data_IF_413849490505
#
_entry.id   IF_413849490505
#
_cell.length_a   1.000
_cell.length_b   1.000
_cell.length_c   1.000
_cell.angle_alpha   90.00
_cell.angle_beta   90.00
_cell.angle_gamma   90.00
#
_symmetry.space_group_name_H-M   'P 1'
#
loop_
_entity.id
_entity.type
_entity.pdbx_description
1 polymer ?
#
# COMPACT_ATOMS: atom_id res chain seq x y z
N UNK A 1 16.76 -3.26 2.68
CA UNK A 1 17.21 -2.02 1.60
C UNK A 1 16.40 -1.08 1.37
N UNK A 2 15.26 -1.02 0.54
CA UNK A 2 15.59 -0.49 -0.24
C UNK A 2 14.20 0.65 0.86
N UNK A 3 14.46 2.02 0.29
CA UNK A 3 13.85 2.65 0.94
C UNK A 3 12.68 3.40 1.50
N UNK A 4 11.63 2.82 0.29
CA UNK A 4 10.15 3.08 0.36
C UNK A 4 9.74 2.46 1.55
N UNK A 5 10.20 0.94 1.58
CA UNK A 5 10.38 0.19 2.88
C UNK A 5 10.47 0.38 4.54
N UNK A 6 11.29 1.51 4.48
CA UNK A 6 11.49 2.09 5.86
C UNK A 6 10.81 3.39 6.12
N UNK A 7 10.59 4.17 4.95
CA UNK A 7 9.74 5.05 4.84
C UNK A 7 8.04 4.45 5.50
N UNK A 8 7.31 3.28 4.85
CA UNK A 8 6.85 2.63 5.13
C UNK A 8 5.96 2.52 6.29
N UNK A 9 7.53 1.30 6.70
CA UNK A 9 7.69 0.79 8.22
C UNK A 9 7.59 1.93 9.35
N UNK A 10 8.41 3.17 9.01
CA UNK A 10 8.18 4.14 9.85
C UNK A 10 6.68 4.81 10.06
N UNK A 11 5.96 4.79 9.11
CA UNK A 11 4.50 5.68 9.06
C UNK A 11 3.54 4.38 10.00
N UNK A 12 3.86 3.41 9.82
CA UNK A 12 3.70 2.20 10.32
C UNK A 12 3.07 2.17 11.91
N UNK A 13 4.75 2.57 11.98
CA UNK A 13 4.89 2.89 13.67
C UNK A 13 4.11 3.67 14.40
N UNK A 14 4.05 4.72 13.39
CA UNK A 14 3.83 6.25 13.74
C UNK A 14 2.37 6.10 14.50
N UNK A 15 1.54 5.16 13.32
CA UNK A 15 0.09 4.76 13.21
C UNK A 15 -0.29 3.86 14.19
N UNK A 16 0.55 3.51 14.83
CA UNK A 16 0.43 1.76 15.67
C UNK A 16 -0.60 1.01 14.81
N UNK A 17 -0.27 0.17 13.97
CA UNK A 17 -0.95 -0.38 13.13
C UNK A 17 -1.29 -1.66 13.31
N UNK A 18 -1.57 -1.83 14.92
CA UNK A 18 -1.50 -3.31 15.32
C UNK A 18 -2.30 -4.53 15.27
N UNK A 19 -2.93 -4.63 13.62
CA UNK A 19 -2.98 -5.13 12.65
C UNK A 19 -2.20 -5.89 11.62
N UNK A 20 -1.30 -5.19 11.53
CA UNK A 20 -0.54 -5.32 10.47
C UNK A 20 0.69 -5.77 11.16
N UNK A 21 0.98 -7.44 10.20
CA UNK A 21 2.37 -8.64 10.51
C UNK A 21 2.76 -8.67 9.82
N UNK A 22 4.26 -8.44 9.28
CA UNK A 22 5.20 -8.53 8.28
C UNK A 22 6.29 -10.26 8.61
N UNK A 23 5.87 -10.76 7.83
CA UNK A 23 7.01 -11.84 7.66
C UNK A 23 8.44 -11.55 7.19
N UNK A 24 9.45 -11.26 7.93
CA UNK A 24 10.63 -11.05 7.28
C UNK A 24 11.35 -12.81 6.98
N UNK A 25 11.09 -13.42 5.72
CA UNK A 25 12.04 -14.53 5.12
C UNK A 25 13.94 -13.91 5.44
N UNK A 26 14.46 -14.06 6.63
CA UNK A 26 15.71 -14.11 6.89
C UNK A 26 16.89 -15.32 6.48
N UNK A 27 16.82 -14.82 5.33
CA UNK A 27 17.52 -16.53 4.79
C UNK A 27 19.26 -16.24 4.61
N UNK A 28 19.78 -15.00 4.69
CA UNK A 28 20.87 -14.35 4.32
C UNK A 28 21.49 -14.30 3.21
N UNK A 29 20.82 -14.27 2.17
CA UNK A 29 20.97 -14.32 0.60
C UNK A 29 20.08 -13.60 0.22
N UNK A 30 20.63 -12.61 -0.88
CA UNK A 30 20.45 -11.76 -2.25
C UNK A 30 20.72 -12.57 -3.65
N UNK A 31 20.59 -12.00 -4.55
CA UNK A 31 20.66 -12.43 -5.96
C UNK A 31 21.99 -12.01 -5.84
N UNK A 32 22.63 -11.42 -5.93
CA UNK A 32 23.96 -11.25 -6.27
C UNK A 32 25.29 -12.12 -4.90
N UNK A 33 24.25 -12.87 -4.15
CA UNK A 33 25.47 -13.47 -2.88
C UNK A 33 24.88 -13.64 -1.64
N UNK A 34 25.85 -13.29 -0.56
CA UNK A 34 25.59 -13.53 0.55
C UNK A 34 24.98 -12.19 1.06
N UNK A 35 24.18 -11.81 1.88
CA UNK A 35 23.86 -10.40 2.07
C UNK A 35 25.01 -9.64 3.32
N UNK A 36 25.86 -10.46 3.51
CA UNK A 36 27.52 -9.45 4.21
C UNK A 36 27.78 -8.39 3.24
N UNK A 37 27.97 -8.52 1.66
CA UNK A 37 28.56 -7.70 0.83
C UNK A 37 28.22 -7.28 0.84
N UNK A 38 27.00 -6.34 1.08
CA UNK A 38 25.99 -5.10 1.19
C UNK A 38 24.70 -4.63 1.96
N UNK A 39 24.41 -5.72 3.01
CA UNK A 39 23.43 -6.06 3.99
C UNK A 39 23.38 -6.43 5.41
N UNK A 40 24.27 -6.02 5.86
CA UNK A 40 24.88 -6.16 7.59
C UNK A 40 24.04 -5.07 8.69
N UNK A 41 23.30 -4.36 8.21
CA UNK A 41 22.16 -4.14 9.51
C UNK A 41 21.67 -4.86 10.52
N UNK A 42 21.47 -4.56 11.64
CA UNK A 42 20.13 -4.92 12.83
C UNK A 42 18.68 -4.50 12.23
N UNK A 43 18.26 -5.44 11.36
CA UNK A 43 16.91 -5.04 11.26
C UNK A 43 15.77 -4.94 12.12
N UNK A 44 16.29 -5.65 13.34
CA UNK A 44 15.20 -6.23 14.43
C UNK A 44 15.33 -4.89 15.07
N UNK A 45 16.76 -4.34 15.56
CA UNK A 45 16.97 -3.22 16.15
C UNK A 45 15.84 -1.82 15.48
N UNK A 46 16.75 -1.68 13.91
CA UNK A 46 16.24 -0.67 12.97
C UNK A 46 14.13 -1.15 13.44
N UNK A 47 13.29 -1.59 13.21
CA UNK A 47 12.48 -1.83 13.40
C UNK A 47 11.79 -1.49 14.74
N UNK A 48 12.26 -1.96 15.65
CA UNK A 48 11.92 -1.69 17.08
C UNK A 48 11.89 0.33 17.36
N UNK A 49 13.08 0.93 16.64
CA UNK A 49 13.20 2.07 16.43
C UNK A 49 12.14 2.30 15.44
N UNK A 50 11.62 2.43 14.83
CA UNK A 50 10.59 2.59 14.04
C UNK A 50 9.06 2.81 14.52
N UNK A 51 9.28 1.73 15.82
CA UNK A 51 8.23 1.83 16.95
C UNK A 51 7.23 0.30 16.80
N UNK A 52 7.82 -1.02 16.01
CA UNK A 52 7.40 -1.69 15.86
C UNK A 52 7.34 -3.03 17.13
N UNK A 53 6.68 -4.00 16.70
CA UNK A 53 6.88 -5.15 17.69
C UNK A 53 7.78 -5.88 17.43
N UNK A 54 8.68 -6.75 17.68
CA UNK A 54 9.74 -7.79 16.70
C UNK A 54 9.74 -9.53 17.58
N UNK A 55 9.41 -9.73 16.92
CA UNK A 55 9.65 -11.33 17.16
C UNK A 55 10.69 -12.11 16.09
N UNK A 56 11.59 -12.51 16.68
CA UNK A 56 12.46 -13.72 15.92
C UNK A 56 12.10 -15.57 16.01
N UNK A 57 11.83 -15.82 15.14
CA UNK A 57 11.72 -17.49 14.73
C UNK A 57 13.49 -17.95 14.31
N UNK A 58 13.89 -18.88 15.02
CA UNK A 58 15.14 -19.01 14.54
C UNK A 58 15.34 -20.27 13.95
N UNK A 59 14.34 -20.74 13.99
CA UNK A 59 14.18 -22.18 12.69
C UNK A 59 12.78 -22.12 12.22
N UNK A 60 12.93 -21.53 10.65
CA UNK A 60 11.51 -20.89 9.84
C UNK A 60 11.38 -22.49 9.31
N UNK A 61 12.24 -23.64 8.79
CA UNK A 61 12.55 -24.90 8.16
C UNK A 61 11.20 -25.86 8.89
N UNK A 62 11.52 -25.79 9.84
CA UNK A 62 10.93 -27.06 10.89
C UNK A 62 10.24 -26.74 12.50
N UNK A 63 10.19 -25.07 12.58
CA UNK A 63 9.90 -24.82 13.72
C UNK A 63 8.53 -24.22 13.78
N UNK A 64 6.95 -25.13 13.74
CA UNK A 64 6.12 -24.60 13.06
C UNK A 64 5.44 -24.07 14.66
N UNK A 65 5.88 -24.65 15.65
CA UNK A 65 4.91 -24.33 16.98
C UNK A 65 5.53 -23.08 17.11
N UNK A 66 6.82 -22.66 16.77
CA UNK A 66 7.55 -21.19 16.96
C UNK A 66 6.95 -20.47 16.40
N UNK A 67 6.53 -20.31 14.79
CA UNK A 67 5.71 -19.59 14.25
C UNK A 67 4.19 -19.60 14.49
N UNK A 68 3.51 -20.46 14.67
CA UNK A 68 2.00 -20.50 15.05
C UNK A 68 2.10 -19.64 16.90
N UNK A 69 3.29 -19.66 17.70
CA UNK A 69 3.70 -19.25 19.05
C UNK A 69 3.33 -17.63 18.64
N UNK A 70 4.55 -17.54 17.74
CA UNK A 70 5.32 -15.70 17.62
C UNK A 70 3.97 -15.14 16.44
N UNK A 71 2.94 -15.64 15.33
CA UNK A 71 1.72 -15.26 15.10
C UNK A 71 0.65 -15.05 16.31
N UNK A 72 0.55 -15.71 16.86
CA UNK A 72 -0.20 -15.73 17.94
C UNK A 72 -0.24 -14.35 19.27
N UNK A 73 0.93 -14.50 19.25
CA UNK A 73 1.93 -13.45 20.03
C UNK A 73 1.65 -11.78 19.13
N UNK A 74 2.20 -11.74 17.99
CA UNK A 74 1.87 -10.89 17.21
C UNK A 74 0.36 -10.13 17.15
N UNK A 75 -0.62 -11.34 16.88
CA UNK A 75 -1.95 -10.87 17.06
C UNK A 75 -2.38 -10.41 18.35
N UNK A 76 -1.59 -10.46 19.73
CA UNK A 76 -1.67 -10.13 20.95
C UNK A 76 -1.66 -9.18 21.49
N UNK A 77 -0.65 -8.10 20.52
CA UNK A 77 -0.47 -6.73 20.51
C UNK A 77 -0.96 -5.70 19.47
N UNK A 78 -1.66 -4.88 20.27
CA UNK A 78 -2.73 -4.32 19.14
C UNK A 78 -2.13 -2.44 18.90
N UNK A 79 -1.44 -2.47 19.51
CA UNK A 79 -1.15 -0.97 19.71
C UNK A 79 0.59 -0.15 18.56
N UNK A 80 1.06 -1.67 18.10
CA UNK A 80 2.16 -1.80 17.25
C UNK A 80 2.20 -2.92 15.85
N UNK A 81 2.33 -2.17 14.67
CA UNK A 81 2.56 -3.30 13.31
C UNK A 81 3.87 -4.27 14.14
N UNK A 82 3.95 -5.68 13.89
CA UNK A 82 4.69 -6.65 14.40
C UNK A 82 5.85 -6.90 13.34
N UNK A 83 6.64 -7.13 13.21
CA UNK A 83 7.52 -7.94 12.52
C UNK A 83 8.07 -9.36 13.07
N UNK A 84 7.73 -10.35 12.31
CA UNK A 84 8.09 -11.65 12.94
C UNK A 84 9.33 -12.02 11.53
N UNK A 85 10.46 -12.02 12.17
CA UNK A 85 11.95 -12.20 11.27
C UNK A 85 11.88 -13.87 11.63
N UNK A 86 11.93 -14.41 10.43
CA UNK A 86 11.96 -15.97 10.25
C UNK A 86 13.35 -16.58 9.48
N UNK A 87 14.46 -17.02 10.17
CA UNK A 87 15.51 -17.40 9.84
C UNK A 87 14.88 -18.76 8.76
N UNK A 88 15.65 -18.73 7.91
CA UNK A 88 15.27 -19.87 6.74
C UNK A 88 16.57 -20.21 6.26
N UNK A 89 16.57 -21.22 5.43
CA UNK A 89 17.21 -21.98 4.42
C UNK A 89 16.95 -21.28 2.74
N UNK A 90 17.19 -20.49 2.22
CA UNK A 90 17.03 -20.55 0.55
C UNK A 90 17.16 -21.55 0.46
N UNK A 91 16.25 -22.20 -0.43
CA UNK A 91 16.42 -23.59 -1.39
C UNK A 91 16.49 -25.00 -0.49
N UNK A 92 15.70 -24.88 0.64
CA UNK A 92 16.03 -26.06 1.56
C UNK A 92 14.75 -27.20 0.60
N UNK A 93 16.10 -28.04 0.88
CA UNK A 93 15.92 -29.72 0.79
C UNK A 93 16.50 -29.47 -0.54
N UNK A 94 17.28 -28.98 -0.93
CA UNK A 94 18.46 -29.38 -2.35
C UNK A 94 19.58 -29.59 -1.70
N UNK A 95 20.13 -30.66 -1.81
CA UNK A 95 21.49 -31.42 -1.20
C UNK A 95 22.36 -29.96 -1.96
N UNK A 96 22.44 -29.63 -3.46
CA UNK A 96 23.46 -29.14 -3.83
C UNK A 96 23.53 -27.29 -4.09
N UNK A 97 22.44 -26.71 -3.86
CA UNK A 97 21.97 -25.76 -4.09
C UNK A 97 21.00 -24.92 -2.91
N UNK A 98 20.50 -25.67 -1.54
CA UNK A 98 20.55 -24.85 -0.46
C UNK A 98 21.26 -23.91 0.37
N UNK A 99 20.78 -23.12 0.33
CA UNK A 99 21.96 -21.76 1.19
C UNK A 99 22.66 -21.44 0.04
N UNK A 100 22.46 -21.02 -1.17
CA UNK A 100 23.17 -20.24 -2.08
C UNK A 100 22.56 -19.24 -3.09
N UNK A 101 23.06 -18.40 -3.71
CA UNK A 101 22.38 -17.56 -4.74
C UNK A 101 21.95 -18.01 -5.97
N UNK A 102 22.55 -19.50 -6.34
CA UNK A 102 22.62 -19.98 -7.38
C UNK A 102 20.84 -20.42 -7.23
N UNK A 103 20.02 -20.51 -6.40
CA UNK A 103 18.47 -21.19 -6.13
C UNK A 103 17.86 -19.94 -6.27
N UNK A 104 18.26 -18.99 -6.62
CA UNK A 104 17.22 -17.62 -5.98
C UNK A 104 16.41 -17.09 -7.41
N UNK A 105 16.96 -17.25 -8.71
CA UNK A 105 16.65 -16.55 -9.55
C UNK A 105 16.62 -17.79 -10.95
N UNK A 106 16.42 -18.54 -10.61
CA UNK A 106 16.44 -20.00 -11.67
C UNK A 106 16.51 -21.57 -11.38
N UNK A 107 15.60 -22.41 -12.25
CA UNK A 107 15.19 -23.45 -12.12
C UNK A 107 16.21 -24.29 -11.55
N UNK A 108 16.00 -24.93 -10.75
CA UNK A 108 17.06 -26.31 -9.96
C UNK A 108 17.46 -27.07 -11.11
N UNK A 109 16.85 -27.22 -12.02
CA UNK A 109 17.56 -28.57 -12.89
C UNK A 109 16.75 -29.74 -12.65
N UNK A 110 16.58 -30.72 -13.70
CA UNK A 110 15.99 -31.94 -13.63
C UNK A 110 16.76 -32.80 -12.56
N UNK A 111 17.76 -32.89 -12.56
CA UNK A 111 19.29 -33.45 -11.88
C UNK A 111 18.58 -32.66 -10.79
N UNK A 112 19.01 -31.67 -10.53
CA UNK A 112 18.87 -31.33 -8.85
C UNK A 112 17.66 -31.18 -8.52
N UNK A 113 16.17 -31.67 -9.05
CA UNK A 113 15.55 -31.94 -8.59
C UNK A 113 14.69 -33.14 -8.38
N UNK A 114 15.46 -34.22 -8.88
CA UNK A 114 15.37 -35.29 -8.28
C UNK A 114 16.02 -35.69 -7.26
N UNK A 115 17.10 -35.06 -6.98
CA UNK A 115 18.08 -35.25 -5.78
C UNK A 115 17.46 -34.23 -4.34
N UNK A 116 16.76 -33.11 -4.92
CA UNK A 116 16.09 -32.39 -3.87
C UNK A 116 14.70 -33.38 -3.33
N UNK A 117 14.20 -33.99 -4.30
CA UNK A 117 12.92 -35.08 -4.12
C UNK A 117 13.23 -36.09 -2.92
N UNK A 118 14.80 -36.70 -3.64
CA UNK A 118 15.37 -37.80 -2.49
C UNK A 118 15.57 -37.34 -1.14
N UNK A 119 16.23 -36.38 -1.56
CA UNK A 119 16.36 -35.71 -0.07
C UNK A 119 15.49 -35.52 1.24
N UNK A 120 13.98 -35.10 0.52
CA UNK A 120 13.14 -35.12 1.23
C UNK A 120 11.76 -36.14 1.31
N UNK A 121 12.47 -37.11 0.96
CA UNK A 121 11.67 -38.16 0.66
C UNK A 121 10.44 -38.08 0.10
N UNK A 122 10.50 -37.20 -0.73
CA UNK A 122 9.11 -37.18 -1.93
C UNK A 122 9.23 -37.97 -3.20
N UNK A 123 8.47 -39.27 -3.19
CA UNK A 123 8.63 -40.36 -4.05
C UNK A 123 7.23 -40.08 -5.05
N UNK A 124 6.95 -38.97 -4.99
CA UNK A 124 5.95 -38.48 -6.37
C UNK A 124 5.56 -38.04 -7.44
N UNK A 125 5.51 -38.09 -8.74
CA UNK A 125 5.68 -37.73 -9.66
C UNK A 125 5.73 -35.99 -9.73
N UNK A 126 6.16 -35.48 -10.42
CA UNK A 126 5.74 -34.21 -10.50
C UNK A 126 3.68 -33.82 -10.86
N UNK A 127 4.12 -32.39 -10.32
CA UNK A 127 2.69 -31.75 -10.07
C UNK A 127 1.68 -32.68 -9.60
N UNK A 128 2.00 -34.26 -8.35
CA UNK A 128 1.10 -34.63 -7.65
C UNK A 128 1.11 -33.96 -6.17
N UNK A 129 -0.33 -34.21 -5.83
CA UNK A 129 -0.32 -33.73 -4.77
C UNK A 129 -1.00 -34.39 -4.26
N UNK A 130 -0.90 -35.29 -2.65
CA UNK A 130 -1.21 -36.36 -2.45
C UNK A 130 -2.51 -36.17 -1.19
N UNK A 131 -3.49 -37.32 -1.52
CA UNK A 131 -4.88 -36.90 -1.11
C UNK A 131 -5.10 -36.33 0.52
N UNK A 132 -4.03 -36.94 1.21
CA UNK A 132 -4.14 -36.07 2.33
C UNK A 132 -3.95 -34.97 2.59
N UNK A 133 -2.93 -34.42 1.47
CA UNK A 133 -2.44 -33.17 1.98
C UNK A 133 -4.15 -32.17 0.96
N UNK A 134 -4.29 -32.68 0.25
CA UNK A 134 -5.45 -32.13 -0.23
C UNK A 134 -6.77 -31.92 0.52
N UNK A 135 -6.76 -32.90 1.44
CA UNK A 135 -7.84 -32.94 2.49
C UNK A 135 -7.05 -32.19 3.78
N UNK A 136 -5.95 -31.93 4.17
CA UNK A 136 -5.54 -31.16 5.08
C UNK A 136 -5.83 -29.76 4.40
N UNK A 137 -5.74 -29.57 3.03
CA UNK A 137 -6.11 -27.78 3.12
C UNK A 137 -7.53 -27.73 2.64
N UNK A 138 -8.07 -28.95 2.63
CA UNK A 138 -9.76 -28.45 2.12
C UNK A 138 -10.72 -28.36 3.34
N UNK A 139 -10.03 -28.39 4.47
CA UNK A 139 -11.35 -27.73 5.18
C UNK A 139 -11.20 -26.25 5.66
N UNK A 140 -10.02 -25.64 4.62
CA UNK A 140 -10.42 -24.08 5.17
C UNK A 140 -11.60 -23.30 4.11
N UNK A 141 -12.03 -24.30 3.03
CA UNK A 141 -13.45 -23.86 2.51
C UNK A 141 -14.19 -23.75 3.39
N UNK A 142 -14.38 -24.77 3.93
CA UNK A 142 -15.84 -24.80 5.33
C UNK A 142 -15.53 -23.74 5.96
N UNK A 143 -14.41 -23.88 6.49
CA UNK A 143 -14.06 -22.74 7.41
C UNK A 143 -14.45 -21.22 7.50
N UNK A 144 -13.77 -20.83 5.39
CA UNK A 144 -14.01 -19.64 5.15
C UNK A 144 -15.41 -19.53 5.06
N UNK A 145 -16.31 -20.39 4.57
CA UNK A 145 -17.68 -20.25 3.93
C UNK A 145 -18.50 -19.57 5.58
N UNK A 146 -17.75 -20.32 6.65
CA UNK A 146 -18.70 -20.42 7.99
C UNK A 146 -18.27 -18.95 8.36
N UNK A 147 -16.96 -18.32 7.96
CA UNK A 147 -16.43 -17.05 8.35
C UNK A 147 -17.61 -15.63 7.66
N UNK A 148 -17.32 -16.06 6.32
CA UNK A 148 -18.28 -15.64 5.92
C UNK A 148 -19.29 -15.52 6.33
N UNK A 149 -20.48 -16.51 5.96
CA UNK A 149 -21.84 -16.55 6.39
C UNK A 149 -21.73 -15.88 8.18
N UNK A 150 -20.83 -15.91 8.73
CA UNK A 150 -20.89 -15.38 10.32
C UNK A 150 -20.93 -13.85 10.52
N UNK A 151 -19.69 -13.40 9.28
CA UNK A 151 -19.76 -11.66 8.68
C UNK A 151 -20.82 -11.53 8.28
N UNK A 152 -21.63 -12.17 7.35
CA UNK A 152 -22.87 -11.76 6.40
C UNK A 152 -24.15 -11.72 7.49
N UNK A 153 -23.98 -12.33 8.70
CA UNK A 153 -25.16 -12.42 9.96
C UNK A 153 -25.34 -11.46 10.44
N UNK A 154 -23.44 -10.82 11.11
CA UNK A 154 -23.12 -9.84 11.85
C UNK A 154 -23.87 -8.38 11.08
N UNK A 155 -23.62 -8.46 9.70
CA UNK A 155 -23.58 -7.13 9.09
C UNK A 155 -25.29 -7.46 8.65
N UNK A 156 -25.89 -8.09 8.66
CA UNK A 156 -27.36 -7.92 9.09
C UNK A 156 -28.28 -7.47 10.12
N UNK A 157 -28.09 -7.76 11.09
CA UNK A 157 -27.53 -7.28 12.05
C UNK A 157 -27.65 -5.78 12.79
N UNK A 158 -26.40 -5.64 12.12
CA UNK A 158 -25.97 -4.60 12.04
C UNK A 158 -26.54 -3.10 11.01
N UNK A 159 -26.87 -3.81 10.09
CA UNK A 159 -27.47 -2.87 8.96
C UNK A 159 -29.09 -3.01 9.82
N UNK A 160 -30.00 -3.25 10.03
CA UNK A 160 -31.02 -2.86 11.40
C UNK A 160 -30.98 -2.21 12.45
N UNK A 161 -29.59 -1.91 12.98
CA UNK A 161 -29.75 -0.98 13.68
C UNK A 161 -28.82 0.14 13.64
N UNK A 162 -28.36 0.18 12.61
CA UNK A 162 -27.19 1.63 11.41
C UNK A 162 -27.78 1.72 10.21
N UNK A 163 -29.02 1.74 10.22
CA UNK A 163 -29.40 1.73 8.70
C UNK A 163 -28.54 2.67 7.81
N UNK A 164 -28.12 3.64 8.12
CA UNK A 164 -27.37 4.81 7.38
C UNK A 164 -26.06 4.51 7.53
N UNK A 165 -24.87 4.42 8.27
CA UNK A 165 -23.92 3.59 7.96
C UNK A 165 -23.62 2.29 7.88
N UNK A 166 -24.74 1.68 7.63
CA UNK A 166 -24.77 0.44 6.32
C UNK A 166 -24.95 0.73 5.18
N UNK A 167 -26.12 1.41 5.02
CA UNK A 167 -25.56 2.21 3.78
C UNK A 167 -24.36 2.79 2.74
N UNK A 168 -23.90 3.37 4.05
CA UNK A 168 -22.82 4.30 3.68
C UNK A 168 -21.64 3.01 3.77
N UNK A 169 -21.57 2.12 3.54
CA UNK A 169 -20.59 1.35 3.90
C UNK A 169 -20.62 0.21 2.95
N UNK A 170 -22.01 -0.26 2.51
CA UNK A 170 -22.19 -0.40 1.43
C UNK A 170 -22.15 -0.07 0.01
N UNK A 171 -22.00 1.41 0.31
CA UNK A 171 -21.57 1.89 -1.25
C UNK A 171 -19.90 2.10 -1.26
N UNK A 172 -19.37 2.23 -0.23
CA UNK A 172 -17.96 2.02 -0.53
C UNK A 172 -17.24 0.92 -0.31
N UNK A 173 -17.69 -0.37 -0.23
CA UNK A 173 -17.08 -1.72 -0.17
C UNK A 173 -17.20 -2.06 -1.87
N UNK A 174 -18.52 -1.86 -2.74
CA UNK A 174 -18.36 -2.35 -3.96
C UNK A 174 -17.48 -1.03 -5.02
N UNK A 175 -17.21 0.37 -4.37
CA UNK A 175 -16.70 1.05 -5.31
C UNK A 175 -18.08 2.05 -6.26
N UNK A 176 -19.21 1.80 -5.71
CA UNK A 176 -20.11 3.06 -6.13
C UNK A 176 -20.17 4.22 -6.01
N UNK A 177 -20.26 5.12 -6.55
CA UNK A 177 -20.17 6.66 -6.71
C UNK A 177 -21.60 7.09 -6.01
N UNK A 178 -21.34 7.51 -5.07
CA UNK A 178 -22.43 8.33 -4.64
C UNK A 178 -23.63 9.27 -6.37
N UNK A 179 -24.92 8.92 -6.19
CA UNK A 179 -25.62 9.56 -7.49
C UNK A 179 -25.89 10.72 -7.36
N UNK A 180 -25.18 11.45 -8.50
CA UNK A 180 -25.06 13.00 -8.77
C UNK A 180 -24.00 13.84 -7.96
N UNK A 181 -23.18 12.92 -7.35
CA UNK A 181 -21.61 13.59 -6.59
C UNK A 181 -20.88 14.41 -7.38
N UNK A 182 -20.78 14.38 -8.82
CA UNK A 182 -20.14 15.12 -9.75
C UNK A 182 -20.87 16.64 -9.68
N UNK A 183 -21.96 16.98 -9.23
CA UNK A 183 -23.09 17.85 -9.18
C UNK A 183 -22.30 19.19 -7.75
N UNK A 184 -21.70 18.21 -6.93
CA UNK A 184 -20.58 18.75 -5.91
C UNK A 184 -20.04 19.72 -6.43
N UNK A 185 -19.22 19.66 -8.04
CA UNK A 185 -18.26 20.18 -8.34
C UNK A 185 -18.50 21.78 -8.73
N UNK A 186 -17.64 22.64 -8.15
CA UNK A 186 -17.82 24.12 -8.87
C UNK A 186 -17.55 24.18 -9.97
N UNK A 187 -18.32 25.71 -10.76
CA UNK A 187 -18.33 26.34 -11.92
C UNK A 187 -17.93 27.37 -11.87
N UNK A 188 -17.37 27.90 -12.93
CA UNK A 188 -16.53 28.79 -12.36
C UNK A 188 -16.78 29.77 -14.33
N UNK A 189 -17.48 31.29 -14.31
CA UNK A 189 -17.55 32.04 -15.85
C UNK A 189 -16.17 32.64 -15.78
N UNK A 190 -16.14 33.69 -16.90
CA UNK A 190 -15.37 34.47 -17.42
C UNK A 190 -14.92 35.79 -16.00
N UNK A 191 -16.08 35.78 -15.28
CA UNK A 191 -16.25 37.56 -14.26
C UNK A 191 -15.76 36.64 -12.69
N UNK A 192 -15.70 35.29 -12.89
CA UNK A 192 -15.16 34.54 -11.39
C UNK A 192 -13.40 35.52 -11.12
N UNK A 193 -13.47 35.15 -10.38
CA UNK A 193 -11.68 35.69 -9.62
C UNK A 193 -11.06 35.26 -10.07
N UNK A 194 -9.95 35.33 -11.15
CA UNK A 194 -8.18 34.35 -11.27
C UNK A 194 -7.73 33.99 -10.02
N UNK A 195 -7.70 32.82 -10.16
CA UNK A 195 -6.84 31.66 -9.25
C UNK A 195 -5.94 31.07 -9.61
N UNK A 196 -5.30 30.27 -9.01
CA UNK A 196 -4.19 29.09 -9.45
C UNK A 196 -4.57 27.70 -9.06
N UNK A 197 -4.28 26.90 -9.97
CA UNK A 197 -5.50 25.69 -10.84
C UNK A 197 -5.12 25.04 -9.31
N UNK A 198 -3.83 24.94 -8.38
CA UNK A 198 -3.96 24.42 -6.75
C UNK A 198 -4.92 25.05 -5.94
N UNK A 199 -5.37 26.25 -5.84
CA UNK A 199 -6.18 26.62 -5.06
C UNK A 199 -7.58 26.21 -5.64
N UNK A 200 -7.90 25.97 -6.93
CA UNK A 200 -9.20 25.35 -7.78
C UNK A 200 -9.40 23.81 -7.61
N UNK A 201 -8.20 22.93 -7.32
CA UNK A 201 -8.09 22.04 -6.99
C UNK A 201 -8.84 21.69 -5.17
N UNK A 202 -8.21 22.44 -4.99
CA UNK A 202 -8.47 22.71 -3.34
C UNK A 202 -10.16 22.85 -3.18
N UNK A 203 -10.54 23.78 -3.98
CA UNK A 203 -11.97 23.92 -4.18
C UNK A 203 -13.10 22.55 -4.08
N UNK A 204 -12.60 22.19 -5.66
CA UNK A 204 -12.52 20.57 -5.76
C UNK A 204 -12.68 19.66 -5.00
N UNK A 205 -11.51 19.15 -4.20
CA UNK A 205 -11.35 18.41 -3.27
C UNK A 205 -12.20 18.49 -2.48
N UNK A 206 -12.53 19.72 -1.67
CA UNK A 206 -13.56 19.77 -0.42
C UNK A 206 -15.18 19.58 -0.71
N UNK A 207 -15.17 20.24 -1.97
CA UNK A 207 -16.74 19.71 -2.61
C UNK A 207 -16.99 18.08 -2.93
N UNK A 208 -16.09 17.33 -3.29
CA UNK A 208 -16.25 16.16 -3.20
C UNK A 208 -16.21 15.67 -1.72
N UNK A 209 -15.01 15.67 -0.71
CA UNK A 209 -15.14 15.14 0.67
C UNK A 209 -16.47 15.18 1.26
N UNK A 210 -17.15 15.96 0.84
CA UNK A 210 -18.92 16.06 1.77
C UNK A 210 -19.57 15.05 0.90
N UNK A 211 -19.49 15.01 -0.21
CA UNK A 211 -20.32 13.42 -0.80
C UNK A 211 -19.92 12.49 -1.44
N UNK A 212 -18.84 12.32 -1.44
CA UNK A 212 -17.96 10.94 -1.76
C UNK A 212 -17.60 10.46 -0.22
N UNK A 213 -18.40 9.34 0.54
CA UNK A 213 -17.39 8.76 2.09
C UNK A 213 -16.41 8.30 1.95
N UNK A 214 -15.84 7.64 0.96
CA UNK A 214 -14.61 6.70 1.05
C UNK A 214 -13.81 7.55 0.37
N UNK A 215 -13.48 9.28 0.09
CA UNK A 215 -12.69 10.02 -0.39
C UNK A 215 -12.06 10.42 0.95
N UNK A 216 -10.48 10.25 0.77
CA UNK A 216 -9.66 10.22 1.73
C UNK A 216 -8.03 10.43 1.14
N UNK A 217 -6.89 11.26 1.88
CA UNK A 217 -5.71 11.13 1.15
C UNK A 217 -5.03 12.42 2.43
N UNK A 218 -3.87 12.71 1.51
CA UNK A 218 -3.46 13.95 1.93
C UNK A 218 -1.85 14.32 1.16
N UNK A 219 -0.90 14.73 1.70
CA UNK A 219 0.78 14.82 1.29
C UNK A 219 1.25 14.58 1.68
N UNK A 220 2.60 14.49 1.14
CA UNK A 220 4.16 14.16 1.56
C UNK A 220 4.53 15.84 2.30
N UNK A 221 4.44 16.11 3.61
CA UNK A 221 4.63 17.87 4.43
C UNK A 221 4.14 18.95 3.54
N UNK A 222 3.54 18.43 2.93
CA UNK A 222 3.67 19.91 1.73
C UNK A 222 1.91 20.33 1.94
N UNK A 223 1.25 19.59 2.26
CA UNK A 223 -0.36 20.05 2.51
C UNK A 223 -0.34 21.52 2.45
N UNK A 224 0.17 22.54 2.88
CA UNK A 224 -0.05 23.69 2.71
C UNK A 224 -0.21 24.76 1.29
N UNK A 225 1.03 24.23 1.16
CA UNK A 225 1.38 24.42 -0.41
C UNK A 225 1.11 23.89 -1.55
N UNK A 226 0.29 22.62 -1.23
CA UNK A 226 -0.38 21.96 -2.43
C UNK A 226 -1.71 21.94 -2.18
N UNK A 227 -2.06 22.78 -1.08
CA UNK A 227 -3.64 23.68 -0.99
C UNK A 227 -4.78 21.74 -0.42
N UNK A 228 -4.11 21.31 -0.30
CA UNK A 228 -4.70 19.49 -0.31
C UNK A 228 -5.61 19.28 0.99
N UNK A 229 -5.93 19.84 2.11
CA UNK A 229 -6.58 19.81 3.81
C UNK A 229 -8.13 19.58 3.03
N UNK A 230 -8.66 18.28 3.29
CA UNK A 230 -9.55 18.20 3.62
C UNK A 230 -10.49 18.89 4.90
N UNK A 231 -11.21 20.10 4.98
CA UNK A 231 -11.46 21.40 5.66
C UNK A 231 -12.53 20.67 6.92
N UNK A 232 -13.02 19.66 6.31
CA UNK A 232 -14.11 18.93 7.40
C UNK A 232 -13.62 17.86 8.05
N UNK A 233 -12.71 17.52 7.84
CA UNK A 233 -12.07 16.27 8.80
C UNK A 233 -10.64 16.53 9.35
N UNK A 234 -10.28 16.42 10.53
CA UNK A 234 -8.90 16.70 11.56
C UNK A 234 -8.13 15.33 10.49
N UNK A 235 -6.61 14.76 11.19
CA UNK A 235 -5.74 14.45 10.95
C UNK A 235 -5.89 12.85 11.30
N UNK A 236 -5.95 11.97 10.21
CA UNK A 236 -5.47 10.52 10.63
C UNK A 236 -4.12 10.35 11.57
N UNK A 237 -4.72 9.66 12.51
CA UNK A 237 -3.70 9.71 13.40
C UNK A 237 -3.88 8.00 14.35
N UNK A 238 -2.98 7.34 15.39
CA UNK A 238 -3.53 6.54 16.40
C UNK A 238 -4.92 6.91 17.08
N UNK A 239 -4.83 7.84 17.53
CA UNK A 239 -6.25 8.07 18.12
C UNK A 239 -7.29 8.43 17.57
N UNK A 240 -6.95 9.08 16.26
CA UNK A 240 -8.37 9.60 15.56
C UNK A 240 -7.83 8.92 14.54
N UNK A 241 -7.82 7.89 14.30
CA UNK A 241 -8.32 6.84 13.03
C UNK A 241 -9.18 7.03 12.01
N UNK A 242 -10.47 7.48 12.47
CA UNK A 242 -11.69 8.17 11.61
C UNK A 242 -11.17 9.13 10.83
N UNK A 243 -10.29 9.65 10.73
CA UNK A 243 -10.02 10.82 10.33
C UNK A 243 -9.52 10.84 8.99
N UNK A 244 -9.56 11.92 8.05
CA UNK A 244 -9.43 11.62 6.72
C UNK A 244 -7.94 12.22 5.95
N UNK A 245 -7.46 13.27 6.49
CA UNK A 245 -6.44 13.56 5.90
C UNK A 245 -4.76 12.89 6.83
N UNK A 246 -4.13 12.29 5.90
CA UNK A 246 -3.09 11.40 5.97
C UNK A 246 -1.96 12.57 5.54
N UNK A 247 -0.89 12.20 7.29
CA UNK A 247 -0.06 13.05 7.09
C UNK A 247 1.39 12.27 6.56
N UNK A 248 1.88 12.28 5.55
CA UNK A 248 2.95 11.55 4.99
C UNK A 248 4.31 11.71 5.60
N UNK A 249 4.53 13.09 5.63
CA UNK A 249 6.14 13.51 5.79
C UNK A 249 6.55 13.15 4.46
N UNK A 250 7.73 13.95 4.40
CA UNK A 250 8.74 13.86 3.28
C UNK A 250 8.70 12.56 3.04
N UNK A 251 8.20 11.96 2.50
CA UNK A 251 8.17 10.23 2.29
C UNK A 251 7.25 9.96 0.45
N UNK A 252 7.36 10.53 -0.19
CA UNK A 252 6.67 10.89 -1.53
C UNK A 252 6.70 9.21 -1.78
N UNK A 253 7.68 8.40 -1.99
CA UNK A 253 7.22 6.79 -2.35
C UNK A 253 6.54 6.10 -1.78
N UNK A 254 7.12 5.89 -0.19
CA UNK A 254 6.02 5.53 0.64
C UNK A 254 4.39 5.76 0.73
N UNK A 255 4.04 7.22 0.33
CA UNK A 255 2.58 7.19 0.27
C UNK A 255 2.08 7.32 -0.88
N UNK A 256 2.95 6.83 -2.38
CA UNK A 256 2.41 6.52 -3.39
C UNK A 256 1.96 4.89 -3.27
N UNK A 257 3.28 3.97 -2.94
CA UNK A 257 2.83 2.40 -2.53
C UNK A 257 1.57 2.44 -1.16
N UNK A 258 1.16 3.55 -0.51
CA UNK A 258 0.17 3.68 0.73
C UNK A 258 -0.98 3.86 -0.14
N UNK A 259 -1.15 4.40 -0.97
CA UNK A 259 -2.16 4.75 -1.58
C UNK A 259 -2.58 3.54 -2.38
N UNK A 260 -1.71 2.83 -3.15
CA UNK A 260 -2.20 1.84 -4.23
C UNK A 260 -2.45 0.73 -3.05
N UNK A 261 -2.18 0.53 -2.02
CA UNK A 261 -3.01 -0.37 -0.66
C UNK A 261 -3.87 0.22 -0.58
N UNK A 262 -4.58 1.19 -0.50
CA UNK A 262 -5.71 1.91 0.42
C UNK A 262 -6.63 1.72 -0.63
N UNK A 263 -6.00 1.98 -2.37
CA UNK A 263 -7.48 1.76 -3.08
C UNK A 263 -7.75 0.41 -3.34
N UNK A 264 -6.47 -0.66 -3.08
CA UNK A 264 -6.95 -2.07 -3.87
C UNK A 264 -7.71 -2.76 -2.53
N UNK A 265 -7.59 -2.05 -0.88
CA UNK A 265 -8.27 -2.76 -0.28
C UNK A 265 -9.79 -2.66 0.03
N UNK A 266 -10.63 -1.80 -0.55
CA UNK A 266 -12.02 -1.76 -1.02
C UNK A 266 -12.23 -0.36 -2.06
N UNK A 267 -12.28 -0.81 -3.29
CA UNK A 267 -12.84 0.12 -3.95
C UNK A 267 -13.58 1.38 -4.05
N UNK A 268 -14.30 1.14 -3.01
CA UNK A 268 -14.51 2.71 -2.63
C UNK A 268 -14.02 3.94 -2.18
N UNK A 269 -12.86 3.30 -1.34
CA UNK A 269 -11.44 4.53 -0.87
C UNK A 269 -10.99 4.56 -2.21
N UNK A 270 -10.94 5.75 -1.78
CA UNK A 270 -10.98 6.75 -3.10
C UNK A 270 -9.57 7.54 -2.68
N UNK A 271 -8.12 6.97 -2.60
CA UNK A 271 -7.69 7.75 -2.04
C UNK A 271 -6.43 8.86 -2.88
N UNK A 272 -6.63 9.77 -2.94
CA UNK A 272 -5.33 11.13 -2.96
C UNK A 272 -4.12 11.25 -2.33
N UNK A 273 -2.88 11.60 -3.17
CA UNK A 273 -1.53 11.75 -2.59
C UNK A 273 -1.30 13.22 -3.62
N UNK A 274 -0.60 14.14 -2.53
CA UNK A 274 0.20 15.44 -2.88
C UNK A 274 1.53 15.39 -2.52
N UNK A 275 2.17 15.91 -3.64
CA UNK A 275 3.64 16.33 -3.53
C UNK A 275 3.66 17.66 -4.83
N UNK A 276 5.20 18.46 -4.49
CA UNK A 276 5.30 18.87 -5.90
C UNK A 276 5.19 18.26 -7.37
N UNK A 277 4.99 18.84 -8.02
CA UNK A 277 5.49 18.23 -9.55
C UNK A 277 6.93 17.13 -9.89
N UNK A 278 7.75 17.74 -9.54
CA UNK A 278 9.37 17.86 -9.66
C UNK A 278 9.47 16.74 -8.85
N UNK A 279 8.83 16.24 -7.53
CA UNK A 279 9.52 15.26 -6.85
C UNK A 279 8.38 13.77 -7.02
N UNK A 280 7.56 13.89 -7.92
CA UNK A 280 7.12 12.57 -8.44
C UNK A 280 8.12 11.38 -9.37
N UNK A 281 9.22 12.63 -9.66
CA UNK A 281 10.23 11.33 -9.63
C UNK A 281 10.62 10.37 -8.33
N UNK A 282 10.64 10.55 -7.14
CA UNK A 282 10.39 9.75 -6.28
C UNK A 282 9.71 8.76 -5.95
N UNK A 283 8.93 9.18 -6.16
CA UNK A 283 7.71 8.06 -6.18
C UNK A 283 7.29 7.55 -7.38
N UNK A 284 8.22 7.35 -8.55
CA UNK A 284 7.71 7.01 -10.02
C UNK A 284 6.93 5.32 -10.24
N UNK A 285 7.93 5.02 -9.39
CA UNK A 285 7.83 3.39 -8.95
C UNK A 285 6.25 3.20 -8.82
N UNK A 286 5.88 3.59 -7.85
CA UNK A 286 4.48 3.49 -7.01
C UNK A 286 3.48 3.78 -8.28
N UNK A 287 4.11 5.48 -8.90
CA UNK A 287 3.08 5.52 -9.70
C UNK A 287 2.72 4.77 -10.84
N UNK A 288 3.52 3.86 -11.13
CA UNK A 288 3.89 2.67 -11.87
C UNK A 288 2.63 1.80 -12.36
N UNK A 289 3.16 1.23 -10.80
CA UNK A 289 2.13 -0.01 -10.20
C UNK A 289 0.98 0.57 -10.25
N UNK A 290 0.51 1.85 -9.81
CA UNK A 290 -0.94 2.08 -10.11
C UNK A 290 -1.73 2.03 -11.33
N UNK A 291 -0.74 2.51 -12.35
CA UNK A 291 -1.35 2.26 -13.75
C UNK A 291 -1.44 0.44 -14.23
N UNK A 292 -0.33 -0.31 -13.18
CA UNK A 292 -0.40 -1.73 -13.56
C UNK A 292 -1.27 -2.88 -12.79
N UNK A 293 -1.55 -2.02 -11.79
CA UNK A 293 -2.52 -2.70 -10.87
C UNK A 293 -3.95 -2.18 -11.18
N UNK A 294 -3.89 -1.30 -12.26
CA UNK A 294 -5.49 -0.72 -12.05
C UNK A 294 -6.15 -0.04 -11.16
N UNK A 295 -5.13 0.89 -10.00
CA UNK A 295 -5.66 1.35 -8.66
C UNK A 295 -6.11 2.52 -9.17
N UNK A 296 -7.32 2.45 -8.82
CA UNK A 296 -7.44 4.53 -8.66
C UNK A 296 -7.16 5.67 -7.74
N UNK A 297 -5.89 5.36 -7.38
CA UNK A 297 -5.16 6.42 -6.83
C UNK A 297 -5.19 7.97 -7.87
N UNK A 298 -5.63 8.69 -6.72
CA UNK A 298 -5.09 10.48 -7.36
C UNK A 298 -3.93 11.28 -7.02
N UNK A 299 -3.04 11.22 -8.05
CA UNK A 299 -2.30 12.25 -7.65
C UNK A 299 -2.02 14.03 -8.14
N UNK A 300 -2.53 14.54 -6.83
CA UNK A 300 -2.21 15.80 -7.07
C UNK A 300 -1.15 16.32 -6.81
N UNK A 301 -0.73 16.91 -8.18
CA UNK A 301 0.76 17.32 -8.85
C UNK A 301 0.93 18.82 -8.52
N UNK A 302 1.54 19.40 -7.81
CA UNK A 302 1.33 21.43 -7.95
C UNK A 302 2.60 21.43 -8.23
N UNK A 303 3.00 23.02 -8.63
CA UNK A 303 3.91 23.85 -9.13
C UNK A 303 4.70 22.78 -10.32
N UNK A 304 3.96 23.00 -11.30
CA UNK A 304 3.98 22.02 -12.05
C UNK A 304 5.36 22.75 -13.34
N UNK A 305 5.58 23.97 -13.07
CA UNK A 305 6.43 24.64 -14.13
C UNK A 305 7.48 25.27 -13.53
N UNK A 306 8.41 26.13 -14.44
CA UNK A 306 9.10 27.22 -13.74
C UNK A 306 8.15 28.24 -13.14
N UNK A 307 7.22 28.40 -13.25
CA UNK A 307 6.10 29.85 -12.76
C UNK A 307 6.61 29.57 -10.95
N UNK A 308 7.12 28.36 -10.60
CA UNK A 308 7.33 28.40 -9.30
C UNK A 308 8.59 29.32 -8.60
N UNK A 309 9.21 30.23 -9.99
CA UNK A 309 10.43 30.89 -9.48
C UNK A 309 11.30 30.53 -8.78
N UNK A 310 11.47 31.00 -7.51
CA UNK A 310 12.91 31.20 -6.39
C UNK A 310 13.48 29.91 -6.19
N UNK A 311 12.99 28.83 -5.93
CA UNK A 311 13.45 27.49 -5.34
C UNK A 311 14.11 26.82 -6.86
N UNK A 312 14.56 27.68 -8.14
CA UNK A 312 15.00 27.07 -8.96
C UNK A 312 14.70 25.88 -9.55
N UNK A 313 16.04 25.69 -10.37
CA UNK A 313 15.47 24.25 -11.45
C UNK A 313 15.56 22.90 -10.80
N UNK A 314 15.66 22.78 -9.46
CA UNK A 314 15.90 22.15 -8.56
C UNK A 314 14.60 21.07 -8.62
N UNK A 315 13.75 22.65 -8.48
CA UNK A 315 12.20 21.98 -7.89
C UNK A 315 10.96 22.46 -9.29
N UNK A 316 11.65 23.05 -10.52
CA UNK A 316 11.09 23.05 -11.61
C UNK A 316 10.71 22.03 -12.56
N UNK A 317 9.74 21.23 -12.84
CA UNK A 317 9.40 20.28 -13.42
C UNK A 317 9.53 20.76 -15.00
N UNK A 318 10.54 20.16 -15.55
CA UNK A 318 10.67 20.32 -16.99
C UNK A 318 10.08 18.94 -18.10
N UNK A 319 10.44 17.87 -17.96
CA UNK A 319 10.34 16.16 -18.35
C UNK A 319 9.28 15.48 -18.11
N UNK A 320 8.79 15.97 -16.69
CA UNK A 320 7.89 15.20 -15.72
C UNK A 320 6.52 14.88 -16.65
N UNK A 321 5.80 15.83 -16.58
CA UNK A 321 4.76 15.61 -18.01
C UNK A 321 4.99 14.92 -19.15
N UNK A 322 5.99 14.79 -19.91
CA UNK A 322 6.10 13.60 -20.98
C UNK A 322 6.60 12.73 -20.43
N UNK A 323 7.24 12.31 -19.31
CA UNK A 323 7.24 11.50 -18.64
C UNK A 323 6.06 10.05 -18.12
N UNK A 324 5.14 11.00 -17.96
CA UNK A 324 3.63 10.16 -16.72
C UNK A 324 2.99 10.25 -18.42
N UNK A 325 3.01 11.19 -19.81
CA UNK A 325 2.11 10.95 -20.96
C UNK A 325 2.53 9.37 -21.66
N UNK A 326 4.07 9.43 -21.64
CA UNK A 326 4.37 8.14 -21.73
C UNK A 326 4.19 6.64 -21.34
N UNK A 327 3.67 7.02 -19.91
CA UNK A 327 3.41 5.69 -18.93
C UNK A 327 2.29 5.31 -19.49
N UNK A 328 1.98 3.86 -19.68
CA UNK A 328 0.68 2.90 -19.71
C UNK A 328 -0.25 3.34 -18.50
N UNK A 329 -1.67 3.34 -18.93
CA UNK A 329 -2.20 3.65 -18.14
C UNK A 329 -2.37 4.65 -16.93
N UNK A 330 -1.66 5.47 -17.09
CA UNK A 330 -1.96 6.86 -16.46
C UNK A 330 -2.52 8.07 -16.77
N UNK A 331 -3.16 8.45 -16.56
CA UNK A 331 -4.22 9.73 -17.20
C UNK A 331 -3.83 10.78 -16.72
N UNK A 332 -2.65 11.91 -17.81
CA UNK A 332 -2.24 12.79 -16.90
C UNK A 332 -2.93 14.33 -17.63
N UNK A 333 -3.69 14.70 -16.63
CA UNK A 333 -4.27 16.16 -17.04
C UNK A 333 -3.50 17.46 -16.46
N UNK A 334 -3.38 18.54 -17.35
CA UNK A 334 -2.88 19.49 -16.93
C UNK A 334 -3.68 20.53 -16.91
N UNK A 335 -4.72 20.69 -16.18
CA UNK A 335 -5.91 21.75 -16.38
C UNK A 335 -5.36 23.21 -16.77
N UNK A 336 -6.17 24.06 -17.14
CA UNK A 336 -5.80 25.49 -17.63
C UNK A 336 -6.62 26.24 -16.69
N UNK A 337 -7.72 26.31 -16.54
CA UNK A 337 -8.85 26.84 -15.54
C UNK A 337 -9.49 26.43 -14.54
N UNK A 338 -10.57 26.68 -13.94
CA UNK A 338 -11.52 26.41 -13.27
C UNK A 338 -12.14 25.04 -13.27
N UNK A 339 -13.20 25.26 -14.75
CA UNK A 339 -13.51 24.75 -15.14
C UNK A 339 -12.91 23.26 -15.83
N UNK A 340 -11.71 23.32 -16.67
CA UNK A 340 -10.72 22.09 -16.79
C UNK A 340 -10.66 21.22 -15.61
N UNK A 341 -9.97 22.04 -14.22
CA UNK A 341 -9.85 21.72 -12.99
C UNK A 341 -10.69 20.54 -12.32
N UNK A 342 -12.08 21.37 -12.56
CA UNK A 342 -13.54 20.19 -11.97
C UNK A 342 -13.74 19.09 -12.42
N UNK A 343 -13.44 19.53 -14.53
CA UNK A 343 -13.80 18.27 -14.81
C UNK A 343 -12.29 17.32 -15.08
N UNK A 344 -11.31 17.37 -14.61
CA UNK A 344 -10.36 16.60 -14.17
C UNK A 344 -10.40 15.91 -12.81
N UNK A 345 -11.13 16.15 -11.88
CA UNK A 345 -11.26 15.77 -10.92
C UNK A 345 -12.98 14.72 -11.87
N UNK A 346 -13.12 14.86 -12.07
CA UNK A 346 -14.64 14.32 -12.72
C UNK A 346 -14.49 12.90 -12.95
#
# INVERSE_FOLDING_TARGET
MEGVSNEAASLAGHWGLGKLIAFYDDNHISIDGNTDIAFTEDVLARYEALGWHTIWVKNGNMGYDDIRAAIKEAKGVKDKPTLIKVTTTIGFGSPNKANTYSVHGSALGSKEVEETRSNLQWLHEPFHVPDEVKRHWSHHTDEGASLEAEWNAKFAEYEKKYHQEAAELKSIMPGELPSGWDSALPNYTPESSPDATRNLSQQCLNSLAKVIPGFLGGSADLATSNMTLLKMFGGFQRDTPEERNIRFGVREHGMGAICNGIAVHSPGLIPYCATFFVFTDYMRAAIRLSGLSQSGVIFMMTHDSIGLGEDGPTHQPVEQLFSFRAMPNILMLRPADGNETSVAYK
#
